data_IF_050051661980
#
_entry.id   IF_050051661980
#
_cell.length_a   1.000
_cell.length_b   1.000
_cell.length_c   1.000
_cell.angle_alpha   90.00
_cell.angle_beta   90.00
_cell.angle_gamma   90.00
#
_symmetry.space_group_name_H-M   'P 1'
#
loop_
_entity.id
_entity.type
_entity.pdbx_description
1 polymer ?
#
# COMPACT_ATOMS: atom_id res chain seq x y z
N UNK A 1 -13.74 15.06 30.73
CA UNK A 1 -14.43 13.25 30.67
C UNK A 1 -14.18 13.08 29.36
N UNK A 2 -13.50 12.08 28.75
CA UNK A 2 -13.03 11.88 26.98
C UNK A 2 -14.22 11.28 26.13
N UNK A 3 -14.61 11.79 25.03
CA UNK A 3 -15.31 10.93 24.18
C UNK A 3 -14.35 10.35 23.57
N UNK A 4 -14.89 9.03 23.63
CA UNK A 4 -13.98 8.08 22.46
C UNK A 4 -14.61 8.25 21.15
N UNK A 5 -13.27 9.03 20.34
CA UNK A 5 -13.87 8.48 18.82
C UNK A 5 -13.78 7.50 17.99
N UNK A 6 -15.09 7.23 17.97
CA UNK A 6 -15.40 5.59 17.42
C UNK A 6 -14.57 5.71 16.09
N UNK A 7 -13.82 4.41 16.18
CA UNK A 7 -12.83 3.90 15.03
C UNK A 7 -14.22 2.76 14.54
N UNK A 8 -13.87 2.60 13.12
CA UNK A 8 -14.73 2.56 12.02
C UNK A 8 -14.28 0.68 12.29
N UNK A 9 -15.79 -0.12 12.36
CA UNK A 9 -15.30 -1.91 11.96
C UNK A 9 -16.98 -2.12 11.82
N UNK A 10 -17.51 -2.12 10.33
CA UNK A 10 -18.68 -2.73 10.09
C UNK A 10 -19.91 -1.44 9.96
N UNK A 11 -20.99 -1.75 9.33
CA UNK A 11 -22.28 -1.09 9.14
C UNK A 11 -22.93 -1.09 10.45
N UNK A 12 -22.65 -1.85 11.17
CA UNK A 12 -23.47 -2.44 12.54
C UNK A 12 -22.76 -1.40 13.47
N UNK A 13 -21.59 -1.71 14.19
CA UNK A 13 -20.67 -0.87 14.77
C UNK A 13 -21.53 -1.19 16.22
N UNK A 14 -22.25 -2.01 17.09
CA UNK A 14 -23.14 -2.61 18.01
C UNK A 14 -24.61 -1.54 18.09
N UNK A 15 -25.29 -0.72 17.09
CA UNK A 15 -26.23 0.16 16.29
C UNK A 15 -27.07 -0.65 15.78
N UNK A 16 -28.14 -0.98 16.55
CA UNK A 16 -29.36 -1.44 16.39
C UNK A 16 -30.18 -1.18 15.25
N UNK A 17 -29.64 0.62 15.09
CA UNK A 17 -31.00 1.69 14.40
C UNK A 17 -30.23 1.20 12.92
N UNK A 18 -29.02 0.44 13.04
CA UNK A 18 -28.39 0.85 11.82
C UNK A 18 -28.08 -0.63 11.06
N UNK A 19 -29.53 -1.25 11.02
CA UNK A 19 -29.94 -2.75 10.82
C UNK A 19 -31.16 -2.90 10.43
N UNK A 20 -31.23 -3.64 9.01
CA UNK A 20 -32.44 -3.73 8.69
C UNK A 20 -33.39 -5.33 8.96
N UNK A 21 -34.59 -5.32 9.55
CA UNK A 21 -35.45 -6.87 10.25
C UNK A 21 -34.79 -7.86 9.27
N UNK A 22 -34.56 -7.82 8.24
CA UNK A 22 -34.22 -9.02 7.02
C UNK A 22 -32.26 -9.02 7.09
N UNK A 23 -31.54 -8.44 8.07
CA UNK A 23 -30.46 -7.91 7.65
C UNK A 23 -29.88 -9.46 8.40
N UNK A 24 -28.79 -10.18 7.42
CA UNK A 24 -28.15 -11.23 8.06
C UNK A 24 -26.75 -10.47 8.30
N UNK A 25 -26.60 -11.29 10.03
CA UNK A 25 -25.10 -11.12 10.64
C UNK A 25 -23.95 -11.79 10.48
N UNK A 26 -23.14 -11.29 10.17
CA UNK A 26 -21.72 -12.48 10.28
C UNK A 26 -20.52 -12.17 11.63
N UNK A 27 -20.56 -13.44 12.28
CA UNK A 27 -19.47 -12.97 13.66
C UNK A 27 -18.31 -13.07 12.87
N UNK A 28 -17.66 -12.08 13.64
CA UNK A 28 -15.91 -11.34 13.14
C UNK A 28 -15.26 -12.56 14.09
N UNK A 29 -15.72 -13.38 15.01
CA UNK A 29 -14.86 -14.18 15.71
C UNK A 29 -14.79 -15.88 15.01
N UNK A 30 -15.82 -16.16 14.57
CA UNK A 30 -15.68 -17.45 14.09
C UNK A 30 -16.63 -17.61 12.79
N UNK A 31 -17.19 -16.16 12.07
CA UNK A 31 -18.03 -16.31 11.07
C UNK A 31 -19.45 -17.33 10.62
N UNK A 32 -19.88 -17.27 11.95
CA UNK A 32 -21.13 -17.74 12.00
C UNK A 32 -22.39 -16.65 11.49
N UNK A 33 -23.18 -17.22 10.65
CA UNK A 33 -24.66 -16.06 10.25
C UNK A 33 -25.49 -16.17 10.72
N UNK A 34 -25.63 -15.53 11.59
CA UNK A 34 -27.24 -15.15 12.07
C UNK A 34 -28.39 -14.28 10.68
N UNK A 35 -29.19 -15.34 10.32
CA UNK A 35 -30.02 -15.61 9.40
C UNK A 35 -31.54 -14.73 10.53
N UNK A 36 -32.24 -14.06 10.22
CA UNK A 36 -33.43 -14.20 10.79
C UNK A 36 -34.30 -14.60 10.43
N UNK A 37 -34.36 -14.95 9.21
CA UNK A 37 -35.54 -16.01 8.81
C UNK A 37 -35.20 -17.65 9.45
N UNK A 38 -33.91 -17.98 9.84
CA UNK A 38 -34.21 -18.82 10.72
C UNK A 38 -33.85 -18.91 12.23
N UNK A 39 -33.79 -17.56 12.43
CA UNK A 39 -33.64 -17.76 13.95
C UNK A 39 -32.08 -18.28 14.61
N UNK A 40 -32.71 -18.73 15.54
CA UNK A 40 -31.45 -19.70 16.42
C UNK A 40 -31.88 -20.48 17.44
N UNK A 41 -31.71 -21.97 17.19
CA UNK A 41 -32.31 -22.65 17.85
C UNK A 41 -31.63 -22.99 19.14
N UNK A 42 -30.52 -22.66 19.19
CA UNK A 42 -29.45 -22.75 20.81
C UNK A 42 -30.35 -21.94 21.15
N UNK A 43 -30.51 -20.91 21.03
CA UNK A 43 -30.90 -19.48 22.03
C UNK A 43 -32.40 -19.77 22.21
N UNK A 44 -33.41 -20.49 21.25
CA UNK A 44 -34.26 -20.52 21.15
C UNK A 44 -35.51 -19.26 20.46
N UNK A 45 -34.48 -18.62 19.80
CA UNK A 45 -35.19 -17.51 18.96
C UNK A 45 -35.67 -18.30 17.57
N UNK A 46 -37.12 -17.60 17.79
CA UNK A 46 -37.77 -18.41 16.43
C UNK A 46 -37.44 -17.33 15.41
N UNK A 47 -37.72 -18.15 13.90
CA UNK A 47 -37.49 -18.02 12.96
C UNK A 47 -38.56 -15.84 12.65
N UNK A 48 -37.77 -15.55 11.96
CA UNK A 48 -38.39 -13.88 11.50
C UNK A 48 -37.71 -12.84 12.44
N UNK A 49 -37.12 -13.74 13.42
CA UNK A 49 -36.70 -12.59 14.80
C UNK A 49 -35.60 -11.94 14.11
N UNK A 50 -35.54 -10.58 13.86
CA UNK A 50 -34.58 -8.99 13.57
C UNK A 50 -33.51 -9.62 14.82
N UNK A 51 -32.24 -9.34 14.35
CA UNK A 51 -30.80 -9.53 15.12
C UNK A 51 -31.11 -7.91 16.11
N UNK A 52 -31.54 -6.95 15.56
CA UNK A 52 -31.64 -6.03 16.37
C UNK A 52 -32.96 -6.20 17.78
N UNK A 53 -33.89 -6.91 17.58
CA UNK A 53 -35.02 -7.39 18.76
C UNK A 53 -34.44 -8.96 19.51
N UNK A 54 -32.79 -8.80 18.85
CA UNK A 54 -32.64 -9.57 20.08
C UNK A 54 -31.94 -9.41 21.51
N UNK A 55 -31.99 -10.27 22.45
CA UNK A 55 -31.70 -10.13 24.21
C UNK A 55 -30.01 -9.44 23.96
N UNK A 56 -30.11 -8.46 25.03
CA UNK A 56 -29.03 -7.88 25.28
C UNK A 56 -27.82 -8.81 25.82
N UNK A 57 -28.50 -9.73 26.55
CA UNK A 57 -27.42 -10.93 26.79
C UNK A 57 -27.09 -12.30 25.91
N UNK A 58 -28.00 -12.06 24.42
CA UNK A 58 -27.89 -13.62 23.37
C UNK A 58 -26.16 -13.10 23.27
N UNK A 59 -26.02 -14.17 22.70
CA UNK A 59 -24.61 -14.83 22.88
C UNK A 59 -24.18 -15.49 21.09
N UNK A 60 -23.71 -15.27 20.70
CA UNK A 60 -22.94 -15.77 19.62
C UNK A 60 -22.93 -17.46 19.93
N UNK A 61 -23.83 -18.30 19.40
CA UNK A 61 -24.55 -20.17 19.54
C UNK A 61 -23.02 -20.57 19.19
N UNK A 62 -21.79 -20.46 18.16
CA UNK A 62 -20.98 -20.88 18.08
C UNK A 62 -19.64 -20.30 18.63
N UNK A 63 -19.11 -19.52 19.47
CA UNK A 63 -18.33 -18.91 19.97
C UNK A 63 -18.33 -18.21 21.13
N UNK A 64 -19.29 -18.09 21.56
CA UNK A 64 -19.66 -17.04 22.93
C UNK A 64 -19.67 -15.43 22.52
N UNK A 65 -18.83 -15.13 21.55
CA UNK A 65 -18.96 -13.59 20.92
C UNK A 65 -20.09 -12.93 21.39
N UNK A 66 -20.35 -11.78 21.82
CA UNK A 66 -20.96 -10.87 22.08
C UNK A 66 -21.87 -10.11 21.00
N UNK A 67 -22.80 -9.51 20.95
CA UNK A 67 -23.45 -8.93 19.32
C UNK A 67 -22.33 -7.76 18.60
N UNK A 68 -21.91 -7.22 19.42
CA UNK A 68 -21.25 -6.34 19.32
C UNK A 68 -20.31 -6.51 18.23
N UNK A 69 -19.46 -8.35 17.90
CA UNK A 69 -18.75 -8.82 17.38
C UNK A 69 -19.29 -9.02 15.68
N UNK A 70 -20.60 -8.93 15.78
CA UNK A 70 -21.08 -9.09 14.61
C UNK A 70 -21.29 -7.90 13.28
N UNK A 71 -20.66 -8.30 12.26
CA UNK A 71 -20.95 -7.18 10.79
C UNK A 71 -21.95 -7.78 10.22
N UNK A 72 -23.08 -7.00 9.47
CA UNK A 72 -23.86 -7.19 8.36
C UNK A 72 -23.68 -7.20 7.27
N UNK A 73 -24.03 -8.07 6.22
CA UNK A 73 -23.70 -8.85 5.34
C UNK A 73 -25.16 -8.45 4.06
N UNK A 74 -25.96 -7.94 4.05
CA UNK A 74 -26.31 -7.42 3.14
C UNK A 74 -27.22 -5.90 3.72
N UNK A 75 -26.45 -4.86 2.46
CA UNK A 75 -26.99 -3.46 2.58
C UNK A 75 -27.94 -3.07 1.99
N UNK A 76 -29.19 -3.28 2.34
CA UNK A 76 -30.14 -3.02 2.36
C UNK A 76 -30.84 -2.21 3.30
N UNK A 77 -30.42 -0.91 3.43
CA UNK A 77 -31.08 0.09 4.36
C UNK A 77 -32.37 0.23 4.36
N UNK A 78 -33.55 -0.46 5.18
CA UNK A 78 -34.67 -0.60 5.62
C UNK A 78 -35.45 0.68 5.62
N UNK A 79 -35.60 1.46 4.57
CA UNK A 79 -36.82 2.52 4.13
C UNK A 79 -38.11 2.40 4.66
N UNK A 80 -38.17 3.05 5.94
CA UNK A 80 -39.65 3.61 5.72
C UNK A 80 -39.33 4.71 7.39
N UNK A 81 -39.83 5.74 6.57
CA UNK A 81 -40.44 7.25 7.54
C UNK A 81 -39.50 8.24 7.23
N UNK A 82 -40.27 9.17 6.27
CA UNK A 82 -40.01 10.62 5.97
C UNK A 82 -39.06 11.60 6.93
N UNK A 83 -38.22 11.44 6.46
CA UNK A 83 -37.06 13.03 7.19
C UNK A 83 -36.51 13.51 5.94
N UNK A 84 -36.83 14.61 5.86
CA UNK A 84 -35.87 15.73 4.69
C UNK A 84 -34.95 15.47 4.50
N UNK A 85 -34.17 15.44 3.18
CA UNK A 85 -32.95 15.51 2.89
C UNK A 85 -31.93 16.03 4.05
N UNK A 86 -30.72 15.90 4.73
CA UNK A 86 -30.06 16.66 4.83
C UNK A 86 -29.22 16.57 3.69
N UNK A 87 -28.91 18.36 3.49
CA UNK A 87 -28.32 19.15 2.60
C UNK A 87 -27.04 17.96 2.35
N UNK A 88 -27.54 17.88 0.51
CA UNK A 88 -26.15 17.46 0.12
C UNK A 88 -24.74 17.57 0.32
N UNK A 89 -24.12 16.93 1.01
CA UNK A 89 -22.42 17.54 1.49
C UNK A 89 -22.41 17.78 -0.48
N UNK A 90 -21.87 18.77 -0.69
CA UNK A 90 -20.95 18.76 -2.10
C UNK A 90 -20.51 17.88 -2.36
N UNK A 91 -20.52 17.45 -3.60
CA UNK A 91 -19.42 16.70 -3.86
C UNK A 91 -18.24 16.94 -4.04
N UNK A 92 -17.25 16.45 -3.26
CA UNK A 92 -15.41 16.49 -2.95
C UNK A 92 -15.42 17.01 -4.53
N UNK A 93 -15.10 18.32 -5.16
CA UNK A 93 -14.35 18.38 -6.44
C UNK A 93 -12.86 18.26 -6.03
N UNK A 94 -12.49 17.08 -5.74
CA UNK A 94 -11.16 16.74 -6.03
C UNK A 94 -10.98 16.42 -7.67
N UNK A 95 -9.82 16.20 -7.71
CA UNK A 95 -9.48 15.28 -9.67
C UNK A 95 -9.82 13.89 -8.90
N UNK A 96 -10.30 13.45 -10.22
CA UNK A 96 -10.58 11.87 -10.38
C UNK A 96 -9.46 10.73 -10.31
N UNK A 97 -10.00 9.64 -9.75
CA UNK A 97 -9.16 8.86 -9.30
C UNK A 97 -8.06 8.30 -10.60
N UNK A 98 -6.47 8.25 -11.14
CA UNK A 98 -5.86 8.00 -11.98
C UNK A 98 -5.94 6.45 -12.27
N UNK A 99 -7.55 6.02 -13.14
CA UNK A 99 -7.83 4.86 -12.64
C UNK A 99 -7.16 4.00 -14.34
N UNK A 100 -6.64 4.82 -15.17
CA UNK A 100 -5.84 4.34 -16.30
C UNK A 100 -4.55 3.91 -15.69
N UNK A 101 -4.02 4.75 -14.62
CA UNK A 101 -2.52 4.59 -14.50
C UNK A 101 -3.09 3.49 -13.62
N UNK A 102 -3.43 3.17 -12.61
CA UNK A 102 -3.40 1.86 -12.03
C UNK A 102 -3.98 0.77 -12.50
N UNK A 103 -4.07 0.95 -13.65
CA UNK A 103 -4.63 -0.17 -14.71
C UNK A 103 -3.93 -0.97 -15.54
N UNK A 104 -2.79 0.26 -15.75
CA UNK A 104 -1.47 0.13 -16.14
C UNK A 104 -0.32 0.09 -15.70
N UNK A 105 -0.52 0.25 -14.31
CA UNK A 105 0.63 -0.51 -13.33
C UNK A 105 0.39 -2.26 -13.05
N UNK A 106 -0.96 -2.70 -12.80
CA UNK A 106 -1.50 -3.60 -12.74
C UNK A 106 -1.33 -4.22 -13.86
N UNK A 107 -1.61 -4.07 -15.25
CA UNK A 107 -0.93 -4.74 -16.58
C UNK A 107 -0.12 -5.12 -16.86
N UNK A 108 1.40 -4.00 -16.71
CA UNK A 108 2.12 -4.74 -16.26
C UNK A 108 3.01 -5.28 -15.52
N UNK A 109 2.73 -5.09 -14.40
CA UNK A 109 2.75 -6.47 -13.06
C UNK A 109 2.31 -7.83 -13.49
N UNK A 110 1.14 -7.75 -14.14
CA UNK A 110 0.90 -8.98 -14.53
C UNK A 110 1.23 -9.78 -15.49
N UNK A 111 1.97 -8.72 -16.25
CA UNK A 111 3.12 -9.58 -18.01
C UNK A 111 4.51 -10.09 -17.09
N UNK A 112 4.77 -8.87 -15.68
CA UNK A 112 5.89 -9.12 -15.07
C UNK A 112 5.65 -11.17 -14.88
N UNK A 113 4.26 -11.22 -13.90
CA UNK A 113 4.38 -12.56 -13.51
C UNK A 113 4.24 -13.38 -15.01
N UNK A 114 3.58 -13.40 -15.47
CA UNK A 114 3.83 -14.17 -16.36
C UNK A 114 4.87 -15.05 -17.27
N UNK A 115 5.87 -13.68 -17.31
CA UNK A 115 7.02 -13.43 -18.37
C UNK A 115 8.02 -13.76 -17.69
N UNK A 116 8.26 -13.52 -16.52
CA UNK A 116 9.64 -13.64 -15.34
C UNK A 116 9.40 -14.47 -14.11
N UNK A 117 8.11 -14.08 -13.88
CA UNK A 117 8.29 -14.13 -12.38
C UNK A 117 7.81 -16.01 -12.12
N UNK A 118 7.00 -16.28 -12.90
CA UNK A 118 6.54 -17.82 -13.09
C UNK A 118 7.53 -18.87 -12.84
N UNK A 119 7.01 -19.51 -11.63
CA UNK A 119 8.08 -20.90 -11.29
C UNK A 119 9.09 -20.30 -10.59
N UNK A 120 9.45 -18.80 -10.82
CA UNK A 120 10.43 -19.16 -9.18
C UNK A 120 10.28 -19.20 -7.70
N UNK A 121 11.11 -19.74 -6.67
CA UNK A 121 10.80 -20.32 -5.51
C UNK A 121 10.44 -19.08 -4.20
N UNK A 122 10.09 -17.56 -4.86
CA UNK A 122 9.81 -16.39 -4.46
C UNK A 122 7.87 -15.90 -4.58
N UNK A 123 7.79 -16.81 -5.60
CA UNK A 123 6.27 -16.46 -6.15
C UNK A 123 5.23 -17.66 -5.19
N UNK A 124 4.14 -16.86 -4.38
CA UNK A 124 2.89 -17.59 -3.68
C UNK A 124 1.92 -17.74 -5.05
N UNK A 125 1.61 -18.64 -5.89
CA UNK A 125 0.81 -19.08 -6.56
C UNK A 125 -0.84 -18.78 -5.92
N UNK A 126 -1.36 -18.45 -4.90
CA UNK A 126 -2.53 -18.50 -4.65
C UNK A 126 -2.97 -17.02 -4.31
N UNK A 127 -2.10 -15.85 -4.96
CA UNK A 127 -2.07 -15.03 -5.05
C UNK A 127 -1.84 -14.13 -6.36
N UNK A 128 -2.54 -12.86 -6.70
CA UNK A 128 -2.67 -12.16 -8.28
C UNK A 128 -1.58 -11.19 -7.92
N UNK A 129 -1.71 -10.10 -9.10
CA UNK A 129 -1.27 -8.98 -9.12
C UNK A 129 -2.39 -8.03 -8.52
N UNK A 130 -2.59 -7.42 -7.91
CA UNK A 130 -4.01 -6.28 -7.14
C UNK A 130 -3.05 -4.74 -6.82
N UNK A 131 -3.61 -3.81 -7.46
CA UNK A 131 -3.24 -2.59 -6.78
C UNK A 131 -5.17 -2.03 -5.65
N UNK A 132 -4.35 -1.65 -4.62
CA UNK A 132 -5.92 -1.36 -3.62
C UNK A 132 -5.84 -0.25 -3.00
N UNK A 133 -6.19 0.81 -2.58
CA UNK A 133 -6.81 1.51 -1.79
C UNK A 133 -6.17 3.01 -2.27
N UNK A 134 -5.65 2.83 -3.48
CA UNK A 134 -5.47 4.20 -3.90
C UNK A 134 -6.33 5.78 -3.29
N UNK A 135 -5.75 6.58 -3.05
CA UNK A 135 -6.06 7.60 -2.29
C UNK A 135 -5.36 9.01 -2.87
N UNK A 136 -5.86 10.36 -2.70
CA UNK A 136 -4.77 11.60 -2.56
C UNK A 136 -4.25 11.33 -1.44
N UNK A 137 -3.02 11.78 -1.66
CA UNK A 137 -1.70 12.45 -0.87
C UNK A 137 -0.70 13.62 -1.08
N UNK A 138 -1.42 14.61 -0.71
CA UNK A 138 -0.83 16.16 -1.38
C UNK A 138 -1.26 16.41 -3.09
N UNK A 139 -0.28 16.62 -3.96
CA UNK A 139 -0.47 16.10 -5.46
C UNK A 139 -1.03 14.89 -5.51
N UNK A 140 -0.34 13.84 -4.94
CA UNK A 140 -0.01 12.67 -5.67
C UNK A 140 -1.07 11.57 -5.33
N UNK A 141 -0.36 10.63 -6.09
CA UNK A 141 -2.05 9.11 -5.53
C UNK A 141 -0.79 8.02 -4.53
N UNK A 142 -1.62 7.65 -3.52
CA UNK A 142 -1.13 7.01 -2.74
C UNK A 142 -1.76 5.50 -2.72
N UNK A 143 -0.86 4.57 -2.95
CA UNK A 143 -1.71 2.77 -2.81
C UNK A 143 -1.20 2.04 -2.58
N UNK A 144 -1.72 0.71 -2.89
CA UNK A 144 -0.14 -0.58 -2.27
C UNK A 144 -0.99 -1.24 -3.89
N UNK A 145 0.42 -1.83 -4.06
CA UNK A 145 0.41 -3.23 -5.23
C UNK A 145 0.89 -4.39 -4.27
N UNK A 146 -0.10 -5.10 -4.83
CA UNK A 146 -0.14 -6.76 -4.01
C UNK A 146 0.50 -7.23 -5.63
N UNK A 147 1.23 -8.52 -4.95
CA UNK A 147 1.93 -9.57 -5.94
C UNK A 147 2.19 -10.48 -5.61
N UNK A 148 2.32 -11.81 -6.44
CA UNK A 148 2.81 -12.53 -5.69
C UNK A 148 3.80 -13.59 -4.85
N UNK A 149 4.92 -11.82 -4.84
CA UNK A 149 6.72 -11.96 -4.81
C UNK A 149 6.70 -10.63 -3.34
N UNK A 150 6.18 -9.72 -3.24
CA UNK A 150 5.77 -8.78 -2.79
C UNK A 150 4.78 -7.77 -2.82
N UNK A 151 4.52 -7.30 -1.58
CA UNK A 151 3.62 -6.34 -1.34
C UNK A 151 4.51 -4.66 -1.26
N UNK A 152 3.83 -3.91 -1.89
CA UNK A 152 4.38 -2.22 -1.94
C UNK A 152 3.66 -1.16 -1.46
N UNK A 153 3.96 -0.02 -1.05
CA UNK A 153 3.33 1.02 -1.47
C UNK A 153 3.53 1.77 -2.55
N UNK A 154 2.91 2.02 -3.07
CA UNK A 154 3.05 3.01 -4.50
C UNK A 154 2.75 4.27 -4.24
N UNK A 155 3.45 5.11 -4.65
CA UNK A 155 3.03 6.78 -4.86
C UNK A 155 3.28 6.90 -6.44
N UNK A 156 2.22 7.16 -7.34
CA UNK A 156 2.14 7.93 -8.27
C UNK A 156 2.26 9.34 -8.73
N UNK A 157 2.71 9.56 -10.01
CA UNK A 157 2.74 11.24 -9.86
C UNK A 157 1.17 11.93 -9.86
N UNK A 158 1.15 13.19 -9.26
CA UNK A 158 -0.06 14.48 -9.39
C UNK A 158 0.25 14.70 -11.15
N UNK A 159 -0.94 15.27 -11.72
CA UNK A 159 -1.31 16.08 -12.94
C UNK A 159 -0.20 16.78 -12.99
N UNK A 160 0.60 18.19 -11.88
CA UNK A 160 1.14 18.53 -11.93
C UNK A 160 3.05 17.96 -12.06
N UNK A 161 2.53 16.60 -11.44
CA UNK A 161 4.95 16.25 -11.18
C UNK A 161 5.43 15.90 -12.43
N UNK A 162 6.22 16.27 -12.53
CA UNK A 162 7.51 15.71 -13.52
C UNK A 162 8.10 15.48 -12.98
N UNK A 163 7.85 13.53 -13.32
CA UNK A 163 9.01 13.10 -12.41
C UNK A 163 9.88 12.25 -13.71
N UNK A 164 9.89 12.54 -15.35
CA UNK A 164 10.87 12.34 -15.65
C UNK A 164 12.24 11.81 -15.63
N UNK A 165 12.61 12.97 -14.87
CA UNK A 165 14.30 13.03 -14.49
C UNK A 165 14.48 11.98 -13.15
N UNK A 166 13.61 11.01 -12.75
CA UNK A 166 13.65 10.28 -11.58
C UNK A 166 14.72 8.88 -11.56
N UNK A 167 15.74 8.91 -11.12
CA UNK A 167 16.71 8.19 -11.22
C UNK A 167 16.43 6.65 -10.21
N UNK A 168 16.38 5.53 -11.37
CA UNK A 168 15.70 4.46 -10.63
C UNK A 168 16.47 3.67 -9.96
N UNK A 169 16.53 3.29 -8.75
CA UNK A 169 16.93 2.81 -7.65
C UNK A 169 17.07 3.59 -6.80
N UNK A 170 17.49 4.68 -6.51
CA UNK A 170 17.42 6.15 -5.65
C UNK A 170 16.55 5.92 -4.60
N UNK A 171 17.02 6.72 -3.68
CA UNK A 171 15.96 6.07 -2.48
C UNK A 171 15.29 8.16 -2.20
N UNK A 172 14.12 8.56 -1.02
CA UNK A 172 13.51 9.23 -0.92
C UNK A 172 13.25 8.99 0.25
N UNK A 173 13.19 9.51 1.52
CA UNK A 173 12.24 9.64 2.81
C UNK A 173 11.21 10.44 2.40
N UNK A 174 9.66 9.56 2.83
CA UNK A 174 8.37 10.35 2.61
C UNK A 174 8.00 10.69 4.28
N UNK A 175 7.55 12.35 4.54
CA UNK A 175 6.85 12.15 5.93
C UNK A 175 5.64 11.91 5.54
N UNK A 176 4.90 10.84 6.85
CA UNK A 176 3.45 10.47 7.38
C UNK A 176 3.55 11.00 8.49
N UNK A 177 1.93 10.62 9.05
CA UNK A 177 1.76 11.18 10.24
C UNK A 177 2.20 10.44 11.38
N UNK A 178 2.32 8.62 10.92
CA UNK A 178 2.75 7.48 11.48
C UNK A 178 4.63 7.52 11.78
N UNK A 179 5.04 8.42 10.78
CA UNK A 179 6.47 8.84 10.57
C UNK A 179 7.18 8.69 9.28
N UNK A 180 8.43 7.85 8.81
CA UNK A 180 9.53 8.49 7.78
C UNK A 180 9.69 7.28 7.32
N UNK A 181 8.96 7.09 5.96
CA UNK A 181 9.46 5.94 4.74
C UNK A 181 10.14 6.31 3.79
N UNK A 182 11.16 4.94 4.04
CA UNK A 182 11.96 4.99 2.65
C UNK A 182 11.46 4.71 1.11
N UNK A 183 11.02 5.57 0.59
CA UNK A 183 10.55 5.08 -1.42
C UNK A 183 11.65 5.55 -1.90
N UNK A 184 11.93 3.92 -2.62
CA UNK A 184 12.68 4.00 -3.71
C UNK A 184 12.01 4.66 -5.30
N UNK A 185 12.68 4.80 -5.89
CA UNK A 185 12.83 5.44 -7.60
C UNK A 185 12.16 4.60 -8.17
N UNK A 186 11.59 4.02 -9.02
CA UNK A 186 11.55 3.36 -9.80
C UNK A 186 10.35 3.73 -11.29
N UNK A 187 11.29 3.34 -12.41
CA UNK A 187 10.96 3.61 -14.13
C UNK A 187 10.62 2.77 -14.68
N UNK A 188 9.49 1.91 -15.09
CA UNK A 188 8.81 1.08 -15.78
C UNK A 188 8.24 1.43 -16.88
N UNK A 189 8.84 1.16 -17.90
CA UNK A 189 8.35 1.07 -19.34
C UNK A 189 6.72 0.37 -19.07
N UNK A 190 5.69 1.20 -20.26
CA UNK A 190 4.44 1.24 -19.93
C UNK A 190 3.50 1.90 -18.36
N UNK A 191 4.06 1.69 -17.30
CA UNK A 191 3.79 2.41 -16.52
C UNK A 191 4.41 3.79 -16.14
N UNK A 192 5.66 3.85 -16.31
CA UNK A 192 5.91 5.29 -16.17
C UNK A 192 7.04 5.68 -14.92
N UNK A 193 7.29 6.50 -14.06
CA UNK A 193 8.43 6.93 -13.05
C UNK A 193 7.09 6.84 -11.87
N UNK A 194 7.30 5.77 -10.81
CA UNK A 194 6.43 5.95 -9.84
C UNK A 194 7.90 5.53 -8.55
N UNK A 195 7.01 5.98 -7.08
CA UNK A 195 7.92 5.27 -6.23
C UNK A 195 7.53 4.46 -4.79
N UNK A 196 8.25 3.11 -4.62
CA UNK A 196 7.41 2.04 -4.10
C UNK A 196 8.61 2.18 -2.46
N UNK A 197 7.82 1.59 -1.75
CA UNK A 197 7.99 1.25 -0.02
C UNK A 197 7.69 -0.29 -0.02
N UNK A 198 8.55 -1.11 0.42
CA UNK A 198 8.64 -2.31 0.53
C UNK A 198 7.64 -2.54 1.65
N UNK A 199 6.76 -3.65 1.80
CA UNK A 199 6.39 -3.59 3.28
C UNK A 199 6.59 -5.60 3.48
N UNK A 200 6.04 -6.10 2.68
CA UNK A 200 6.33 -7.45 2.28
C UNK A 200 7.32 -7.96 1.40
N UNK A 201 8.05 -8.78 1.65
CA UNK A 201 8.70 -9.86 0.74
C UNK A 201 10.00 -11.24 1.43
N UNK A 202 9.03 -12.38 1.36
CA UNK A 202 8.39 -13.32 0.45
C UNK A 202 6.52 -12.77 0.59
N UNK A 203 5.79 -13.26 -0.04
CA UNK A 203 4.51 -13.43 0.17
C UNK A 203 3.91 -14.14 0.69
N UNK A 204 4.57 -15.37 1.48
CA UNK A 204 4.35 -17.25 1.62
C UNK A 204 3.14 -16.59 3.01
N UNK A 205 3.48 -15.72 4.04
CA UNK A 205 2.76 -15.28 5.30
C UNK A 205 1.22 -15.67 4.66
N UNK A 206 0.36 -15.13 2.91
CA UNK A 206 -0.69 -14.61 2.94
C UNK A 206 -1.17 -16.00 1.92
N UNK A 207 -2.09 -16.85 3.02
CA UNK A 207 -2.50 -17.23 2.20
C UNK A 207 -4.02 -17.60 0.83
N UNK A 208 -4.51 -16.16 0.90
CA UNK A 208 -5.04 -15.79 0.22
C UNK A 208 -4.92 -14.00 -0.12
N UNK A 209 -5.22 -14.14 -1.52
CA UNK A 209 -5.87 -12.62 -2.01
C UNK A 209 -6.60 -11.31 -1.02
N UNK A 210 -7.79 -11.79 -0.35
CA UNK A 210 -8.47 -11.35 0.78
C UNK A 210 -7.38 -10.71 1.65
N UNK A 211 -6.60 -11.91 2.34
CA UNK A 211 -5.66 -11.37 3.44
C UNK A 211 -4.87 -10.09 3.30
N UNK A 212 -4.23 -10.78 1.87
CA UNK A 212 -3.22 -9.88 1.49
C UNK A 212 -4.05 -8.56 0.83
N UNK A 213 -4.99 -8.01 0.19
CA UNK A 213 -5.52 -6.83 0.03
C UNK A 213 -6.18 -6.21 1.17
N UNK A 214 -6.80 -6.49 2.18
CA UNK A 214 -6.90 -6.26 3.62
C UNK A 214 -6.00 -5.76 4.32
N UNK A 215 -5.02 -6.67 3.85
CA UNK A 215 -3.33 -6.13 5.03
C UNK A 215 -3.03 -4.83 4.12
N UNK A 216 -2.84 -5.15 3.04
CA UNK A 216 -2.33 -3.70 2.31
C UNK A 216 -3.40 -2.06 2.56
N UNK A 217 -4.59 -2.65 2.38
CA UNK A 217 -5.76 -2.01 3.34
C UNK A 217 -5.17 -1.17 4.42
N UNK A 218 -4.90 -2.47 5.60
CA UNK A 218 -4.82 -1.61 6.91
C UNK A 218 -3.41 -1.12 6.91
N UNK A 219 -2.08 -1.22 6.24
CA UNK A 219 -1.04 -0.51 6.11
C UNK A 219 -1.53 0.97 5.44
N UNK A 220 -2.05 0.98 5.01
CA UNK A 220 -2.54 2.07 3.95
C UNK A 220 -3.01 2.90 5.04
N UNK A 221 -3.80 2.63 5.91
CA UNK A 221 -4.92 3.28 7.23
C UNK A 221 -3.61 3.87 8.30
N UNK A 222 -2.92 2.66 8.71
CA UNK A 222 -2.06 2.89 9.05
C UNK A 222 -0.52 4.31 9.44
N UNK A 223 -0.56 4.60 8.26
CA UNK A 223 0.53 5.64 7.74
C UNK A 223 -0.29 6.72 8.41
N UNK A 224 -1.54 6.88 8.56
CA UNK A 224 -1.71 7.82 8.64
C UNK A 224 -2.41 7.86 10.24
N UNK A 225 -2.12 7.12 11.04
CA UNK A 225 -2.72 7.00 12.50
C UNK A 225 -1.36 7.58 13.16
N UNK A 226 -0.91 8.89 14.05
CA UNK A 226 -0.31 9.58 14.59
C UNK A 226 0.35 8.44 15.82
N UNK A 227 -0.89 7.88 16.28
CA UNK A 227 -0.93 6.88 17.21
C UNK A 227 0.58 5.64 17.45
N UNK A 228 0.70 5.76 15.91
CA UNK A 228 1.75 4.58 15.58
C UNK A 228 2.95 5.09 15.49
N UNK A 229 3.14 6.47 15.17
CA UNK A 229 4.41 7.32 15.60
C UNK A 229 5.72 6.57 16.74
N UNK A 230 5.88 5.60 16.35
CA UNK A 230 7.69 5.58 16.68
C UNK A 230 8.51 6.73 16.34
N UNK A 231 9.15 6.91 17.51
CA UNK A 231 10.02 7.72 17.15
C UNK A 231 11.43 7.35 16.12
N UNK A 232 11.14 7.76 15.03
CA UNK A 232 11.89 6.66 13.42
C UNK A 232 13.08 8.12 13.04
N UNK A 233 12.17 8.96 13.49
CA UNK A 233 13.65 9.91 12.97
C UNK A 233 14.90 9.92 13.46
N UNK A 234 15.18 9.01 14.39
CA UNK A 234 16.29 8.91 15.13
C UNK A 234 16.69 7.72 13.98
N UNK A 235 16.13 6.54 14.12
CA UNK A 235 16.54 5.12 13.21
C UNK A 235 17.08 5.64 12.01
N UNK A 236 15.81 6.06 11.09
CA UNK A 236 15.80 6.59 9.78
C UNK A 236 17.40 7.39 9.70
N UNK A 237 17.78 8.13 10.35
CA UNK A 237 18.53 9.10 10.49
C UNK A 237 20.06 8.52 10.73
N UNK A 238 20.22 7.49 11.54
CA UNK A 238 21.45 6.13 11.58
C UNK A 238 21.34 5.75 10.88
N UNK A 239 20.46 5.33 10.00
CA UNK A 239 20.84 4.50 8.75
C UNK A 239 20.99 5.26 7.58
N UNK A 240 20.46 6.72 7.52
CA UNK A 240 21.33 7.66 6.60
C UNK A 240 22.80 8.14 6.67
N UNK A 241 22.80 8.12 8.10
CA UNK A 241 24.46 8.07 8.39
C UNK A 241 25.34 7.50 8.11
N UNK A 242 25.20 6.34 8.34
CA UNK A 242 26.02 4.64 7.85
C UNK A 242 25.66 4.85 6.01
N UNK A 243 24.57 5.01 5.58
CA UNK A 243 24.52 4.78 4.24
C UNK A 243 25.79 5.56 3.41
N UNK A 244 25.83 6.73 3.82
CA UNK A 244 26.58 8.18 3.56
C UNK A 244 28.04 7.84 3.95
N UNK A 245 28.14 7.34 4.71
CA UNK A 245 29.43 6.56 5.54
C UNK A 245 30.04 5.17 4.36
N UNK A 246 28.86 4.77 4.45
CA UNK A 246 29.82 3.73 3.39
C UNK A 246 29.73 3.93 1.77
N UNK A 247 29.08 5.04 1.41
CA UNK A 247 29.22 5.17 0.35
C UNK A 247 30.21 5.29 -0.06
N UNK A 248 30.84 4.62 -1.54
CA UNK A 248 32.08 5.09 -2.24
C UNK A 248 32.09 6.22 -2.10
N UNK A 249 33.72 6.38 -2.07
CA UNK A 249 33.98 8.36 -2.79
C UNK A 249 33.21 8.73 -3.99
N UNK A 250 33.12 9.55 -4.40
CA UNK A 250 32.58 9.75 -5.92
C UNK A 250 33.92 10.08 -7.13
N UNK A 251 34.03 8.66 -7.83
CA UNK A 251 34.64 8.58 -8.70
C UNK A 251 35.23 9.69 -9.41
N UNK A 252 36.85 10.30 -9.09
CA UNK A 252 37.32 11.61 -9.59
C UNK A 252 36.54 11.36 -10.87
N UNK A 253 36.36 12.76 -11.07
CA UNK A 253 35.76 13.27 -12.56
C UNK A 253 36.53 12.82 -13.93
N UNK A 254 36.94 12.43 -15.02
CA UNK A 254 37.33 12.43 -16.12
C UNK A 254 37.93 13.23 -16.38
N UNK A 255 39.38 12.97 -15.88
CA UNK A 255 40.47 14.06 -16.31
C UNK A 255 40.10 14.25 -17.39
N UNK A 256 40.10 15.77 -18.30
CA UNK A 256 40.36 15.78 -19.55
C UNK A 256 41.99 16.15 -19.92
N UNK A 257 41.92 14.96 -20.48
CA UNK A 257 42.82 14.86 -21.34
C UNK A 257 42.89 16.52 -21.64
N UNK A 258 44.71 17.04 -20.93
CA UNK A 258 45.45 17.73 -21.22
C UNK A 258 45.93 17.93 -22.71
N UNK A 259 45.79 18.63 -23.72
CA UNK A 259 46.63 18.32 -25.13
C UNK A 259 47.71 18.24 -24.91
N UNK A 260 48.40 17.16 -25.41
CA UNK A 260 50.00 17.07 -24.89
C UNK A 260 51.22 18.26 -25.96
N UNK A 261 51.66 18.88 -25.26
CA UNK A 261 52.57 19.40 -25.22
C UNK A 261 53.94 18.86 -25.55
N UNK A 262 54.18 19.12 -26.92
CA UNK A 262 55.37 18.15 -27.47
C UNK A 262 56.58 18.51 -27.15
N UNK A 263 57.35 18.05 -26.38
CA UNK A 263 58.40 17.87 -25.54
C UNK A 263 59.73 18.06 -26.40
N UNK A 264 60.56 19.63 -25.82
CA UNK A 264 61.32 20.41 -26.06
C UNK A 264 62.71 19.35 -27.06
N UNK A 265 62.32 18.13 -26.89
CA UNK A 265 63.30 17.00 -27.73
C UNK A 265 62.62 16.51 -28.89
N UNK A 266 61.63 16.93 -29.07
CA UNK A 266 61.09 16.66 -30.31
C UNK A 266 61.40 18.03 -31.44
N UNK A 267 61.88 19.19 -30.91
CA UNK A 267 61.66 20.77 -31.77
C UNK A 267 62.84 20.49 -32.12
N UNK A 268 64.28 20.07 -31.64
CA UNK A 268 65.17 20.17 -31.93
C UNK A 268 66.08 18.79 -32.34
N UNK A 269 65.91 18.52 -33.91
CA UNK A 269 66.97 17.55 -34.20
C UNK A 269 68.23 18.08 -34.43
N UNK A 270 69.27 16.85 -33.96
CA UNK A 270 70.09 16.54 -34.29
C UNK A 270 70.66 15.12 -33.18
N UNK A 271 71.50 14.29 -33.50
CA UNK A 271 72.26 13.59 -34.54
C UNK A 271 73.47 13.06 -34.03
N UNK A 272 73.45 11.73 -33.85
CA UNK A 272 74.76 11.19 -34.02
C UNK A 272 74.71 9.55 -33.78
N UNK A 273 75.07 8.91 -34.73
CA UNK A 273 75.36 7.17 -34.99
C UNK A 273 76.43 7.08 -33.85
N UNK A 274 76.59 5.73 -33.42
CA UNK A 274 77.29 4.88 -33.89
C UNK A 274 77.24 3.78 -33.88
N UNK A 275 78.21 2.73 -34.27
CA UNK A 275 77.67 1.43 -34.91
C UNK A 275 77.94 0.05 -33.83
N UNK A 276 77.76 -0.79 -34.82
CA UNK A 276 77.93 -2.39 -34.46
C UNK A 276 77.32 -2.91 -33.18
N UNK A 277 76.49 -4.16 -33.43
CA UNK A 277 76.62 -5.63 -33.93
C UNK A 277 76.35 -6.77 -35.12
N UNK A 278 77.13 -6.98 -35.79
CA UNK A 278 76.59 -8.11 -37.07
C UNK A 278 75.72 -7.56 -38.11
#
# INVERSE_FOLDING_TARGET
>A
MSAVASRFEGSYLGDASRIGAATRMECKICWHVYDPAEGCEQWQVPPGTAFAALPDHWRCPVCDGARDQFMALDGEPAATETAAPPAAVAPVTGPALPTEAIARLEAVFREIHTAQMRGMPIVNDALAVKAVGFRRHGERWLGALVTPWFLNLVLLPGEGDNWSGLVPGAKELIEFPSGWYEFVHANRKGVGAYKACSLFSPMFEFASMLQATETASAALVSLFDPSIREDGAQTAEIRRRREEELAPPPEPAPVQAEPVRPSRRALLGMGTGDTADA
#
